data_IF_569940574576
#
_entry.id   IF_569940574576
#
_cell.length_a   1.000
_cell.length_b   1.000
_cell.length_c   1.000
_cell.angle_alpha   90.00
_cell.angle_beta   90.00
_cell.angle_gamma   90.00
#
_symmetry.space_group_name_H-M   'P 1'
#
loop_
_entity.id
_entity.type
_entity.pdbx_description
1 polymer ?
#
# COMPACT_ATOMS: atom_id res chain seq x y z
N UNK A 1 -22.54 10.57 11.42
CA UNK A 1 -21.05 10.24 11.26
C UNK A 1 -21.24 9.97 9.64
N UNK A 2 -19.47 10.02 9.04
CA UNK A 2 -19.04 10.48 8.18
C UNK A 2 -19.46 9.06 6.99
N UNK A 3 -20.48 9.14 6.05
CA UNK A 3 -20.61 7.72 5.28
C UNK A 3 -19.53 7.25 5.15
N UNK A 4 -19.10 5.23 5.02
CA UNK A 4 -18.35 4.88 4.94
C UNK A 4 -18.36 5.01 3.26
N UNK A 5 -17.21 5.72 2.61
CA UNK A 5 -17.44 5.44 1.03
C UNK A 5 -17.59 4.63 0.52
N UNK A 6 -16.29 3.39 1.36
CA UNK A 6 -16.08 2.45 0.58
C UNK A 6 -17.41 1.57 0.37
N UNK A 7 -18.42 1.35 1.24
CA UNK A 7 -19.56 0.60 1.52
C UNK A 7 -20.71 1.42 0.49
N UNK A 8 -20.93 2.37 0.45
CA UNK A 8 -21.28 3.53 -0.58
C UNK A 8 -20.95 2.80 -1.48
N UNK A 9 -19.64 2.68 -2.08
CA UNK A 9 -19.58 2.26 -4.04
C UNK A 9 -19.82 1.35 -3.93
N UNK A 10 -20.02 -0.26 -2.82
CA UNK A 10 -19.75 -1.50 -3.20
C UNK A 10 -17.93 -1.64 -2.95
N UNK A 11 -17.15 -1.35 -2.70
CA UNK A 11 -15.86 -1.19 -2.55
C UNK A 11 -15.96 -2.27 -1.01
N UNK A 12 -14.84 -2.61 -0.97
CA UNK A 12 -13.85 -3.96 0.15
C UNK A 12 -14.12 -2.31 1.55
N UNK A 13 -13.30 -2.91 2.82
CA UNK A 13 -13.19 -2.22 3.47
C UNK A 13 -11.82 -1.68 3.38
N UNK A 14 -11.25 -0.71 3.64
CA UNK A 14 -9.83 -0.38 4.00
C UNK A 14 -8.90 -1.71 4.26
N UNK A 15 -7.70 -1.63 3.97
CA UNK A 15 -7.15 -2.60 4.79
C UNK A 15 -6.47 -2.45 5.87
N UNK A 16 -6.61 -3.54 7.20
CA UNK A 16 -6.90 -2.97 8.02
C UNK A 16 -5.25 -2.55 8.80
N UNK A 17 -4.27 -3.02 8.31
CA UNK A 17 -3.27 -2.53 8.24
C UNK A 17 -3.31 -0.81 8.04
N UNK A 18 -3.62 -0.65 7.19
CA UNK A 18 -4.00 0.84 6.79
C UNK A 18 -4.83 1.90 7.81
N UNK A 19 -6.09 1.34 7.92
CA UNK A 19 -6.63 1.44 9.41
C UNK A 19 -5.96 1.85 10.58
N UNK A 20 -4.73 1.18 11.24
CA UNK A 20 -4.10 0.94 12.47
C UNK A 20 -2.93 1.78 12.01
N UNK A 21 -2.12 2.20 10.67
CA UNK A 21 -1.24 2.79 10.61
C UNK A 21 -1.80 4.48 10.70
N UNK A 22 -3.18 4.79 10.67
CA UNK A 22 -3.85 5.74 10.71
C UNK A 22 -4.15 6.47 12.33
N UNK A 23 -3.58 5.34 13.08
CA UNK A 23 -3.86 5.70 14.49
C UNK A 23 -2.39 6.48 14.91
N UNK A 24 -1.19 6.47 14.33
CA UNK A 24 0.01 6.29 14.36
C UNK A 24 0.39 7.91 13.75
N UNK A 25 0.17 7.81 13.02
CA UNK A 25 0.43 8.53 11.70
C UNK A 25 -0.25 9.78 11.08
N UNK A 26 -0.04 11.00 12.12
CA UNK A 26 -0.89 12.12 11.57
C UNK A 26 -1.06 12.55 9.84
N UNK A 27 -2.31 13.18 9.42
CA UNK A 27 -3.03 13.56 8.19
C UNK A 27 -1.38 14.58 7.92
N UNK A 28 -0.80 13.75 6.51
CA UNK A 28 0.36 14.33 5.89
C UNK A 28 -0.15 14.13 3.64
N UNK A 29 0.61 14.31 3.44
CA UNK A 29 1.07 13.77 2.02
C UNK A 29 0.98 12.41 1.69
N UNK A 30 0.12 11.66 1.08
CA UNK A 30 0.02 9.91 1.44
C UNK A 30 0.39 9.37 -0.12
N UNK A 31 0.57 8.57 -0.04
CA UNK A 31 0.80 7.62 -1.44
C UNK A 31 0.13 5.97 -1.15
N UNK A 32 -0.93 6.29 -1.55
CA UNK A 32 -1.56 4.81 -2.04
C UNK A 32 -1.04 4.08 -3.14
N UNK A 33 -0.22 2.94 -3.64
CA UNK A 33 0.67 2.51 -3.85
C UNK A 33 -0.03 1.33 -4.61
N UNK A 34 -0.46 1.05 -6.05
CA UNK A 34 -2.22 0.30 -6.00
C UNK A 34 -2.83 0.21 -5.49
N UNK A 35 -3.60 1.48 -5.46
CA UNK A 35 -4.68 1.52 -5.08
C UNK A 35 -5.76 1.32 -5.72
N UNK A 36 -6.12 0.54 -6.68
CA UNK A 36 -6.99 -0.07 -7.39
C UNK A 36 -8.07 0.46 -7.64
N UNK A 37 -9.51 -0.11 -6.86
CA UNK A 37 -10.56 0.90 -6.82
C UNK A 37 -10.60 2.00 -5.90
N UNK A 38 -9.00 2.41 -4.85
CA UNK A 38 -9.55 3.53 -4.11
C UNK A 38 -9.97 3.22 -2.92
N UNK A 39 -10.28 1.84 -2.03
CA UNK A 39 -10.56 1.44 -1.03
C UNK A 39 -9.76 2.06 0.10
N UNK A 40 -8.24 2.10 -0.22
CA UNK A 40 -7.60 2.84 0.77
C UNK A 40 -7.44 4.32 0.46
N UNK A 41 -7.03 4.75 -0.54
CA UNK A 41 -7.08 6.23 -0.75
C UNK A 41 -8.20 6.90 -0.37
N UNK A 42 -9.59 6.77 -0.61
CA UNK A 42 -10.81 7.04 0.12
C UNK A 42 -10.99 7.07 1.73
N UNK A 43 -10.12 5.98 2.07
CA UNK A 43 -10.12 5.44 3.83
C UNK A 43 -9.29 6.92 4.28
N UNK A 44 -8.29 6.95 3.40
CA UNK A 44 -7.21 8.23 4.22
C UNK A 44 -7.24 9.29 3.62
N UNK A 45 -8.11 9.64 2.77
CA UNK A 45 -9.01 10.84 2.60
C UNK A 45 -9.76 11.50 3.56
N UNK A 46 -11.05 10.28 4.04
CA UNK A 46 -11.68 10.88 4.98
C UNK A 46 -10.88 10.77 6.59
N UNK A 47 -9.45 10.69 6.40
CA UNK A 47 -8.67 10.93 8.00
C UNK A 47 -7.98 12.24 7.39
N UNK A 48 -8.12 12.88 6.61
CA UNK A 48 -7.37 14.22 6.75
C UNK A 48 -6.06 13.89 5.45
N UNK A 49 -5.83 13.27 5.15
CA UNK A 49 -4.64 12.83 4.40
C UNK A 49 -4.62 13.55 3.02
N UNK A 50 -3.78 14.51 2.57
CA UNK A 50 -4.00 14.53 0.76
C UNK A 50 -2.98 13.19 0.30
N UNK A 51 -3.85 12.85 -0.89
CA UNK A 51 -3.91 11.25 -1.14
C UNK A 51 -3.13 11.54 -2.61
N UNK A 52 -2.40 10.83 -2.94
CA UNK A 52 -1.47 10.39 -4.07
C UNK A 52 -2.22 8.91 -4.62
N UNK A 53 -2.94 8.35 -5.19
CA UNK A 53 -3.35 7.17 -5.36
C UNK A 53 -3.12 6.40 -7.18
N UNK A 54 -2.28 5.99 -7.27
CA UNK A 54 -1.45 4.67 -8.30
C UNK A 54 -2.18 3.65 -8.47
N UNK A 55 -2.23 3.67 -9.72
CA UNK A 55 -2.38 1.49 -10.14
C UNK A 55 -1.99 1.94 -11.91
N UNK A 56 -2.01 0.92 -12.78
CA UNK A 56 -1.55 0.29 -13.81
C UNK A 56 -2.72 0.05 -14.68
N UNK A 57 -4.04 0.20 -13.64
CA UNK A 57 -5.44 -0.47 -14.38
C UNK A 57 -6.10 0.76 -14.81
N UNK A 58 -6.06 1.68 -15.99
CA UNK A 58 -6.82 2.60 -16.26
C UNK A 58 -8.42 2.64 -16.10
N UNK A 59 -9.47 1.20 -15.66
CA UNK A 59 -10.37 0.95 -15.47
C UNK A 59 -10.58 1.28 -14.21
N UNK A 60 -9.67 0.63 -13.05
CA UNK A 60 -9.37 1.19 -11.40
C UNK A 60 -9.68 2.81 -11.30
N UNK A 61 -8.50 3.05 -12.25
CA UNK A 61 -8.32 4.96 -11.84
C UNK A 61 -9.74 5.49 -11.91
N UNK A 62 -9.97 4.95 -13.29
CA UNK A 62 -11.36 5.83 -14.33
C UNK A 62 -12.34 5.82 -12.85
N UNK A 63 -12.84 4.71 -12.25
CA UNK A 63 -13.59 4.45 -11.19
C UNK A 63 -13.52 5.27 -10.04
N UNK A 64 -12.37 5.43 -9.42
CA UNK A 64 -12.26 5.95 -8.55
C UNK A 64 -11.65 7.66 -8.77
N UNK A 65 -11.67 8.17 -10.08
CA UNK A 65 -12.12 9.49 -10.90
C UNK A 65 -13.44 10.24 -10.58
N UNK A 66 -14.05 8.68 -11.30
CA UNK A 66 -15.28 8.94 -11.13
C UNK A 66 -16.12 9.10 -9.72
N UNK A 67 -15.85 8.66 -8.50
CA UNK A 67 -16.16 8.97 -7.41
C UNK A 67 -15.17 10.07 -6.08
N UNK A 68 -14.40 10.23 -6.70
CA UNK A 68 -13.96 11.60 -6.28
C UNK A 68 -14.77 12.63 -6.91
N UNK A 69 -15.12 12.44 -8.01
CA UNK A 69 -16.04 13.91 -8.68
C UNK A 69 -17.30 13.93 -7.93
N UNK A 70 -17.85 12.88 -8.40
CA UNK A 70 -19.35 12.13 -7.79
C UNK A 70 -19.42 12.89 -6.11
N UNK A 71 -18.39 12.93 -5.90
CA UNK A 71 -18.46 13.20 -4.13
C UNK A 71 -17.90 14.27 -3.42
N UNK A 72 -17.52 14.95 -4.49
CA UNK A 72 -16.85 16.32 -4.58
C UNK A 72 -14.93 16.53 -3.85
N UNK A 73 -14.53 15.36 -3.83
CA UNK A 73 -13.06 15.28 -3.16
C UNK A 73 -12.47 15.86 -3.60
N UNK A 74 -11.74 17.03 -2.61
CA UNK A 74 -10.45 17.63 -2.80
C UNK A 74 -9.19 17.08 -2.85
N UNK A 75 -9.01 16.02 -1.89
CA UNK A 75 -7.63 15.73 -1.28
C UNK A 75 -7.69 14.43 -1.65
N UNK A 76 -7.71 14.14 -3.06
CA UNK A 76 -7.33 13.05 -3.85
C UNK A 76 -6.83 13.16 -5.21
N UNK A 77 -5.89 12.70 -5.82
CA UNK A 77 -5.29 12.44 -6.89
C UNK A 77 -5.32 11.28 -7.58
N UNK A 78 -5.79 10.71 -8.32
CA UNK A 78 -5.79 9.20 -9.05
C UNK A 78 -5.15 9.59 -10.26
N UNK A 79 -4.21 8.26 -10.73
CA UNK A 79 -3.74 8.45 -12.18
C UNK A 79 -3.47 7.30 -12.06
N UNK A 80 -2.62 6.34 -13.64
CA UNK A 80 -2.50 5.52 -14.50
C UNK A 80 -0.75 5.74 -14.38
N UNK A 81 -0.20 4.83 -13.07
CA UNK A 81 1.24 5.22 -12.92
C UNK A 81 1.56 3.52 -13.05
N UNK A 82 2.60 2.84 -14.18
CA UNK A 82 3.36 1.61 -14.11
C UNK A 82 4.05 1.35 -12.92
N UNK A 83 3.99 1.04 -11.26
CA UNK A 83 4.73 0.90 -10.16
C UNK A 83 6.36 0.29 -10.55
N UNK A 84 6.33 -0.48 -11.85
CA UNK A 84 7.65 -1.16 -11.91
C UNK A 84 8.42 -0.10 -12.75
N UNK A 85 8.11 0.85 -13.35
CA UNK A 85 8.92 2.10 -13.37
C UNK A 85 9.93 2.52 -12.26
N UNK A 86 9.71 1.97 -10.56
CA UNK A 86 10.27 2.96 -9.74
C UNK A 86 10.58 4.56 -9.63
N UNK A 87 9.46 5.15 -10.86
CA UNK A 87 10.28 6.80 -10.94
C UNK A 87 9.46 7.46 -10.28
N UNK A 88 8.74 7.37 -8.83
CA UNK A 88 8.00 8.24 -8.23
C UNK A 88 8.86 9.32 -8.08
N UNK A 89 8.12 10.57 -8.88
CA UNK A 89 8.89 12.33 -8.97
C UNK A 89 8.39 13.28 -7.26
N UNK A 90 7.43 12.96 -6.12
CA UNK A 90 6.89 13.51 -5.68
C UNK A 90 7.50 12.67 -4.08
N UNK A 91 7.99 13.42 -3.12
CA UNK A 91 8.03 13.26 -1.97
C UNK A 91 6.97 13.02 -0.81
N UNK A 92 6.15 11.76 0.63
CA UNK A 92 5.76 12.07 0.98
C UNK A 92 5.96 11.31 1.88
N UNK A 93 4.81 11.85 3.02
CA UNK A 93 5.34 11.71 4.59
C UNK A 93 4.64 10.05 5.10
N UNK A 94 3.61 9.68 4.15
CA UNK A 94 3.00 8.14 4.58
C UNK A 94 2.87 7.29 3.04
N UNK A 95 3.72 6.08 2.94
CA UNK A 95 3.47 5.54 1.53
C UNK A 95 3.17 4.31 2.17
N UNK A 96 1.70 3.54 1.40
CA UNK A 96 1.46 2.50 1.58
C UNK A 96 1.47 2.11 0.54
N UNK A 97 1.75 0.47 0.13
CA UNK A 97 1.71 -0.46 -1.09
C UNK A 97 1.47 -2.02 -0.17
N UNK A 98 -0.23 -2.14 -0.10
CA UNK A 98 -0.62 -3.37 0.32
C UNK A 98 -1.15 -4.14 -0.31
N UNK A 99 -0.92 -5.48 -0.81
CA UNK A 99 -1.04 -6.49 -1.59
C UNK A 99 -0.57 -5.92 -3.00
N UNK A 100 0.21 -5.55 -3.37
CA UNK A 100 0.91 -4.94 -4.71
C UNK A 100 2.27 -5.28 -5.08
N UNK A 101 2.97 -5.64 -4.18
CA UNK A 101 4.40 -6.14 -4.74
C UNK A 101 4.40 -7.36 -5.44
N UNK A 102 3.58 -8.22 -5.14
CA UNK A 102 3.56 -9.70 -5.36
C UNK A 102 3.02 -9.68 -6.75
N UNK A 103 2.40 -8.60 -7.49
CA UNK A 103 2.08 -8.82 -9.08
C UNK A 103 2.91 -8.13 -9.78
N UNK A 104 4.22 -7.21 -9.40
CA UNK A 104 5.17 -6.26 -9.79
C UNK A 104 5.93 -7.91 -10.48
N UNK A 105 6.89 -6.99 -11.85
CA UNK A 105 8.13 -7.92 -12.20
C UNK A 105 9.01 -8.22 -10.94
N UNK A 106 9.54 -9.64 -11.16
CA UNK A 106 10.57 -9.70 -9.37
C UNK A 106 11.82 -8.85 -9.80
N UNK A 107 12.14 -8.54 -10.60
CA UNK A 107 13.31 -8.03 -11.47
C UNK A 107 13.60 -6.40 -11.05
N UNK A 108 12.09 -5.80 -10.85
CA UNK A 108 11.55 -4.88 -10.35
C UNK A 108 11.77 -3.83 -9.19
N UNK A 109 10.88 -5.16 -8.04
CA UNK A 109 10.83 -4.96 -6.58
C UNK A 109 11.39 -3.97 -5.85
N UNK A 110 13.18 -4.47 -5.73
CA UNK A 110 14.34 -4.08 -5.40
C UNK A 110 14.24 -2.48 -5.37
N UNK A 111 14.32 -2.02 -6.78
CA UNK A 111 14.45 -0.80 -7.08
C UNK A 111 12.79 0.29 -7.03
N UNK A 112 12.06 -0.47 -6.84
CA UNK A 112 10.58 0.07 -6.56
C UNK A 112 10.31 0.03 -4.82
N UNK A 113 10.95 -0.79 -4.15
CA UNK A 113 11.45 -0.47 -2.49
C UNK A 113 12.18 0.45 -2.66
N UNK A 114 13.58 0.37 -2.91
CA UNK A 114 14.56 1.65 -3.03
C UNK A 114 13.55 2.95 -3.18
N UNK A 115 12.99 3.29 -4.49
CA UNK A 115 12.29 4.25 -4.97
C UNK A 115 10.99 5.25 -3.65
N UNK A 116 10.50 3.74 -3.44
CA UNK A 116 9.78 4.11 -1.91
C UNK A 116 10.56 4.90 -0.74
N UNK A 117 11.42 4.08 -0.31
CA UNK A 117 12.67 4.59 0.66
C UNK A 117 13.01 6.18 0.08
N UNK A 118 13.96 6.37 -0.55
CA UNK A 118 13.92 7.45 -1.34
C UNK A 118 12.68 8.69 -1.37
N UNK A 119 12.02 8.14 -1.44
CA UNK A 119 10.69 9.43 -1.53
C UNK A 119 9.83 9.58 -0.55
N UNK A 120 10.56 9.21 0.41
CA UNK A 120 9.77 8.91 2.21
C UNK A 120 10.23 10.05 2.53
N UNK A 121 9.62 11.21 3.13
CA UNK A 121 10.79 12.26 4.28
C UNK A 121 11.06 11.27 5.17
N UNK A 122 11.98 12.46 5.71
CA UNK A 122 12.12 11.80 7.11
C UNK A 122 11.72 11.95 8.25
N UNK A 123 11.69 10.92 9.07
CA UNK A 123 10.61 11.09 9.55
C UNK A 123 9.30 10.48 9.53
N UNK A 124 9.21 10.26 7.88
CA UNK A 124 7.76 9.48 7.51
C UNK A 124 7.88 8.19 7.58
N UNK A 125 6.55 7.23 6.97
CA UNK A 125 6.76 6.01 7.10
C UNK A 125 6.44 5.55 5.75
N UNK A 126 6.61 3.89 5.56
CA UNK A 126 5.95 2.94 4.48
C UNK A 126 5.41 1.73 5.20
N UNK A 127 4.32 1.29 4.75
CA UNK A 127 3.26 0.46 5.29
C UNK A 127 3.82 -0.95 3.88
N UNK A 128 4.26 -1.94 3.92
CA UNK A 128 4.27 -3.10 3.32
C UNK A 128 3.46 -4.25 4.12
N UNK A 129 2.44 -4.16 2.96
CA UNK A 129 1.66 -6.32 3.12
C UNK A 129 2.24 -6.72 1.61
N UNK A 130 2.88 -7.67 1.73
CA UNK A 130 3.23 -8.90 0.61
C UNK A 130 2.86 -10.41 1.00
N UNK A 131 2.75 -10.50 0.04
CA UNK A 131 3.02 -12.33 -0.29
C UNK A 131 4.34 -12.65 0.23
N UNK A 132 3.86 -14.12 1.34
CA UNK A 132 5.64 -14.44 0.96
C UNK A 132 5.63 -16.28 1.08
N UNK A 133 6.33 -16.76 0.71
CA UNK A 133 6.55 -17.76 0.14
C UNK A 133 8.25 -18.72 0.93
N UNK A 134 8.24 -19.11 1.60
CA UNK A 134 9.13 -20.06 2.22
C UNK A 134 9.23 -21.74 2.07
N UNK A 135 10.30 -22.27 2.42
CA UNK A 135 10.19 -23.54 2.48
C UNK A 135 9.64 -24.09 3.27
N UNK A 136 9.25 -23.46 4.03
CA UNK A 136 8.35 -24.24 5.39
C UNK A 136 6.29 -24.19 5.13
N UNK A 137 6.57 -22.92 4.55
CA UNK A 137 5.39 -22.50 4.35
C UNK A 137 5.01 -21.92 2.46
N UNK A 138 4.94 -22.68 1.36
CA UNK A 138 4.79 -22.37 0.22
C UNK A 138 3.70 -21.61 -0.15
N UNK A 139 3.63 -20.36 -0.57
CA UNK A 139 3.20 -19.87 -1.15
C UNK A 139 1.94 -20.86 -2.21
N UNK A 140 0.38 -21.14 -1.93
CA UNK A 140 -0.37 -21.91 -2.34
C UNK A 140 -1.13 -21.36 -4.05
N UNK A 141 -0.86 -19.68 -4.07
CA UNK A 141 -0.80 -19.00 -5.29
C UNK A 141 0.43 -18.65 -5.98
N UNK A 142 0.70 -18.59 -7.40
CA UNK A 142 1.61 -18.42 -8.19
C UNK A 142 1.62 -17.02 -7.96
N UNK A 143 2.03 -16.16 -7.43
CA UNK A 143 2.21 -14.86 -7.46
C UNK A 143 3.88 -15.04 -8.55
N UNK A 144 3.46 -13.66 -9.36
CA UNK A 144 5.53 -13.12 -9.70
C UNK A 144 6.60 -13.15 -8.34
N UNK A 145 5.91 -12.14 -7.81
CA UNK A 145 7.15 -12.22 -6.45
C UNK A 145 6.48 -12.53 -5.07
N UNK A 146 7.60 -13.30 -4.42
CA UNK A 146 6.94 -13.54 -2.86
C UNK A 146 8.09 -12.92 -2.26
N UNK A 147 8.53 -12.59 -1.17
CA UNK A 147 9.26 -12.58 -0.24
C UNK A 147 9.65 -13.67 0.61
N UNK A 148 10.62 -14.21 1.00
CA UNK A 148 11.42 -14.77 1.94
C UNK A 148 11.52 -15.02 2.99
N UNK A 149 11.81 -15.66 4.19
CA UNK A 149 11.62 -15.11 5.61
C UNK A 149 12.54 -14.05 5.91
N UNK A 150 12.11 -12.99 6.41
CA UNK A 150 13.13 -11.92 7.08
C UNK A 150 13.76 -10.79 5.68
N UNK A 151 13.25 -11.08 4.64
CA UNK A 151 14.04 -10.35 3.51
C UNK A 151 13.59 -8.87 3.36
N UNK A 152 11.54 -8.42 3.48
CA UNK A 152 11.14 -7.35 3.69
C UNK A 152 12.10 -6.50 5.02
N UNK A 153 12.35 -7.33 6.09
CA UNK A 153 12.71 -6.70 7.26
C UNK A 153 14.55 -6.27 6.54
N UNK A 154 15.27 -7.29 5.90
CA UNK A 154 16.37 -6.61 5.80
C UNK A 154 16.62 -5.52 4.80
N UNK A 155 15.51 -5.87 3.97
CA UNK A 155 15.33 -3.95 3.19
C UNK A 155 15.50 -3.07 3.37
N UNK A 156 14.83 -3.12 4.97
CA UNK A 156 14.60 -1.78 5.50
C UNK A 156 16.07 -1.74 6.52
N UNK A 157 16.36 -2.24 6.39
CA UNK A 157 17.79 -2.39 7.57
C UNK A 157 18.08 -0.56 8.12
N UNK A 158 18.29 -0.30 9.39
CA UNK A 158 18.43 0.91 9.94
C UNK A 158 16.62 1.94 9.62
N UNK A 159 16.02 1.03 9.16
CA UNK A 159 14.38 2.12 9.54
C UNK A 159 14.26 1.43 11.11
N UNK A 160 13.14 2.47 11.75
CA UNK A 160 12.86 2.08 13.11
C UNK A 160 11.70 1.08 12.42
N UNK A 161 11.54 -0.54 12.83
CA UNK A 161 10.36 -1.10 12.63
C UNK A 161 9.23 -0.54 13.79
N UNK A 162 7.81 -0.16 13.58
CA UNK A 162 6.56 0.11 14.44
C UNK A 162 5.96 -1.23 14.74
N UNK A 163 6.03 -1.80 13.57
CA UNK A 163 5.24 -3.03 13.32
C UNK A 163 6.18 -4.34 12.48
N UNK A 164 6.13 -5.10 12.86
CA UNK A 164 6.16 -6.47 11.60
C UNK A 164 6.32 -7.42 12.42
N UNK A 165 5.51 -8.58 11.19
CA UNK A 165 5.09 -9.65 11.47
C UNK A 165 5.33 -10.60 10.02
N UNK A 166 5.31 -11.55 10.00
CA UNK A 166 5.32 -12.82 9.02
C UNK A 166 4.38 -14.15 9.57
N UNK A 167 2.87 -13.13 9.41
CA UNK A 167 1.76 -14.10 10.02
C UNK A 167 1.11 -14.48 8.95
N UNK A 168 0.09 -15.43 8.52
CA UNK A 168 -0.87 -16.37 8.29
C UNK A 168 -2.43 -15.20 8.14
N UNK A 169 -2.36 -14.82 6.53
CA UNK A 169 -3.48 -13.87 6.91
C UNK A 169 -4.75 -14.73 5.39
N UNK A 170 -5.59 -14.33 5.82
CA UNK A 170 -7.20 -15.02 4.76
C UNK A 170 -7.35 -13.79 3.62
N UNK A 171 -7.43 -14.14 2.63
CA UNK A 171 -7.46 -13.65 1.22
C UNK A 171 -9.19 -13.44 1.37
N UNK A 172 -9.57 -12.52 0.13
CA UNK A 172 -10.63 -12.85 0.46
C UNK A 172 -11.23 -13.82 -0.34
N UNK A 173 -10.90 -14.35 -1.16
CA UNK A 173 -11.23 -16.53 -1.26
C UNK A 173 -11.19 -17.25 -0.50
N UNK A 174 -10.92 -16.85 0.29
CA UNK A 174 -10.74 -17.73 1.53
C UNK A 174 -9.48 -18.61 1.86
N UNK A 175 -8.36 -18.38 0.91
CA UNK A 175 -7.18 -18.64 0.60
C UNK A 175 -6.44 -18.20 1.85
N UNK A 176 -6.15 -18.98 3.03
CA UNK A 176 -4.82 -18.59 3.42
C UNK A 176 -3.44 -18.74 3.32
N UNK A 177 -2.58 -17.45 3.05
CA UNK A 177 -1.55 -17.24 2.56
C UNK A 177 -0.68 -16.69 4.06
N UNK A 178 0.79 -16.57 4.00
CA UNK A 178 1.67 -16.19 4.66
C UNK A 178 2.15 -14.72 4.13
N UNK A 179 2.28 -13.55 5.35
CA UNK A 179 2.16 -12.54 4.67
C UNK A 179 3.20 -11.32 5.33
N UNK A 180 4.46 -10.92 4.75
CA UNK A 180 5.36 -9.96 5.22
C UNK A 180 4.58 -8.72 5.72
N UNK A 181 4.54 -8.15 6.45
CA UNK A 181 3.55 -7.27 6.96
C UNK A 181 4.66 -6.69 8.02
N UNK A 182 4.37 -4.88 7.64
CA UNK A 182 5.43 -4.08 7.67
C UNK A 182 4.84 -2.79 8.09
N UNK A 183 5.08 -1.88 8.95
CA UNK A 183 5.30 -0.15 8.94
C UNK A 183 6.10 0.09 10.17
N UNK A 184 7.11 0.92 8.70
CA UNK A 184 8.85 1.26 9.29
C UNK A 184 8.83 2.93 8.99
N UNK A 185 9.29 3.36 10.06
CA UNK A 185 9.78 4.97 10.33
C UNK A 185 10.87 5.61 9.56
N UNK A 186 11.50 5.86 8.59
CA UNK A 186 12.53 6.34 8.33
C UNK A 186 13.16 7.53 9.09
N UNK A 187 14.55 7.29 9.79
CA UNK A 187 15.06 8.05 10.42
C UNK A 187 15.03 9.95 9.97
N UNK A 188 15.39 10.43 10.95
CA UNK A 188 15.16 11.77 10.56
C UNK A 188 16.03 12.31 9.88
#
# INVERSE_FOLDING_TARGET
MPTDLNSRYGLNPAHSEVVEACQTIAPCDALDMGCSNGRNALYLSQQGFNVTAVDNNPGAINMLQGIIQEEGISNIQAQVYDINNASLDKDYGFIACTVTLMFLDPSRVDAVVKNMQERTLPGGYNLIVCAMSTAQTPCPVNFPFTYDEGELKTAYEGWKLIKYNEDIGTMHSGAQLQFATMLAKKPE
#
